data_IF_233310393375
#
_entry.id   IF_233310393375
#
_cell.length_a   1.000
_cell.length_b   1.000
_cell.length_c   1.000
_cell.angle_alpha   90.00
_cell.angle_beta   90.00
_cell.angle_gamma   90.00
#
_symmetry.space_group_name_H-M   'P 1'
#
loop_
_entity.id
_entity.type
_entity.pdbx_description
1 polymer ?
#
# COMPACT_ATOMS: atom_id res chain seq x y z
N UNK A 1 -8.75 -15.38 9.08
CA UNK A 1 -7.42 -15.63 9.41
C UNK A 1 -6.78 -16.00 8.35
N UNK A 2 -5.27 -15.24 7.77
CA UNK A 2 -4.90 -15.36 6.51
C UNK A 2 -3.55 -16.53 6.26
N UNK A 3 -3.48 -17.29 5.38
CA UNK A 3 -2.47 -17.80 5.14
C UNK A 3 -0.84 -17.37 4.37
N UNK A 4 -0.17 -17.45 4.22
CA UNK A 4 1.06 -17.24 3.69
C UNK A 4 0.50 -17.43 1.90
N UNK A 5 -0.09 -18.10 1.68
CA UNK A 5 -0.38 -17.82 0.09
C UNK A 5 -1.14 -16.81 -0.02
N UNK A 6 -2.20 -16.69 0.74
CA UNK A 6 -3.35 -15.37 0.94
C UNK A 6 -1.96 -14.13 1.11
N UNK A 7 -1.29 -14.25 2.12
CA UNK A 7 -0.56 -12.87 2.10
C UNK A 7 0.16 -12.38 0.66
N UNK A 8 0.98 -13.88 0.02
CA UNK A 8 1.68 -13.99 -1.30
C UNK A 8 1.02 -13.36 -2.52
N UNK A 9 -0.23 -12.45 -2.74
CA UNK A 9 -1.53 -12.28 -3.27
C UNK A 9 -0.97 -10.54 -3.41
N UNK A 10 -0.22 -10.26 -2.30
CA UNK A 10 0.23 -8.90 -2.49
C UNK A 10 1.26 -8.40 -3.24
N UNK A 11 2.17 -9.64 -3.73
CA UNK A 11 2.82 -9.84 -4.76
C UNK A 11 2.41 -9.04 -5.91
N UNK A 12 1.30 -8.47 -6.50
CA UNK A 12 0.53 -7.06 -7.56
C UNK A 12 1.43 -5.91 -7.60
N UNK A 13 1.26 -5.35 -5.92
CA UNK A 13 1.99 -4.31 -5.80
C UNK A 13 3.58 -4.22 -5.83
N UNK A 14 4.07 -5.18 -6.42
CA UNK A 14 5.67 -5.61 -5.85
C UNK A 14 6.27 -4.58 -7.37
N UNK A 15 7.05 -3.59 -7.35
CA UNK A 15 7.81 -2.97 -8.51
C UNK A 15 7.90 -1.38 -7.93
N UNK A 16 8.33 -0.34 -8.97
CA UNK A 16 8.52 0.70 -8.70
C UNK A 16 7.10 1.60 -9.08
N UNK A 17 6.64 2.63 -8.63
CA UNK A 17 5.92 3.25 -8.84
C UNK A 17 6.10 4.64 -9.17
N UNK A 18 5.18 5.60 -9.44
CA UNK A 18 5.20 6.97 -9.58
C UNK A 18 3.90 7.34 -9.32
N UNK A 19 3.14 8.19 -8.61
CA UNK A 19 1.66 8.86 -7.76
C UNK A 19 2.00 10.14 -8.01
N UNK A 20 0.42 10.74 -7.79
CA UNK A 20 0.24 12.10 -8.05
C UNK A 20 -0.46 12.38 -6.52
N UNK A 21 0.17 13.59 -5.63
CA UNK A 21 -0.69 13.45 -4.41
C UNK A 21 -1.51 14.82 -5.24
N UNK A 22 -2.59 14.75 -3.98
CA UNK A 22 -3.74 16.15 -4.36
C UNK A 22 -3.67 17.47 -4.84
N UNK A 23 -1.88 17.56 -4.26
CA UNK A 23 -1.40 19.16 -4.24
C UNK A 23 -1.04 19.22 -5.71
N UNK A 24 -0.82 17.47 -6.58
CA UNK A 24 -0.23 18.07 -8.17
C UNK A 24 1.12 17.23 -7.73
N UNK A 25 1.71 17.19 -6.78
CA UNK A 25 3.47 16.91 -6.25
C UNK A 25 3.40 15.25 -7.03
N UNK A 26 4.39 15.13 -7.60
CA UNK A 26 4.70 13.69 -7.50
C UNK A 26 5.73 13.03 -6.25
N UNK A 27 5.51 11.80 -6.39
CA UNK A 27 5.94 11.14 -5.40
C UNK A 27 6.19 9.58 -5.89
N UNK A 28 7.27 8.92 -5.48
CA UNK A 28 7.86 7.66 -5.91
C UNK A 28 7.89 6.83 -4.65
N UNK A 29 6.92 5.62 -5.05
CA UNK A 29 7.12 3.96 -4.47
C UNK A 29 7.79 3.22 -4.36
N UNK A 30 8.50 2.39 -4.00
CA UNK A 30 9.13 0.81 -4.10
C UNK A 30 7.94 -0.15 -3.37
N UNK A 31 8.17 -1.16 -3.53
CA UNK A 31 7.47 -2.37 -2.72
C UNK A 31 7.97 -3.73 -3.19
N UNK A 32 8.40 -4.14 -2.03
CA UNK A 32 9.37 -5.33 -2.21
C UNK A 32 8.94 -6.30 -1.44
N UNK A 33 9.00 -7.50 -0.90
CA UNK A 33 8.90 -8.74 -0.47
C UNK A 33 10.08 -9.24 -0.09
N UNK A 34 10.75 -8.63 1.45
CA UNK A 34 12.31 -9.25 1.88
C UNK A 34 12.41 -10.83 2.41
N UNK A 35 10.94 -11.16 2.62
CA UNK A 35 11.18 -12.29 3.07
C UNK A 35 9.17 -13.00 2.98
N UNK A 36 9.08 -14.43 3.13
CA UNK A 36 7.54 -14.79 3.13
C UNK A 36 6.58 -13.97 3.51
N UNK A 37 6.67 -13.71 4.83
CA UNK A 37 6.40 -13.17 5.95
C UNK A 37 6.22 -11.65 5.70
N UNK A 38 6.93 -10.93 4.62
CA UNK A 38 7.03 -9.97 5.07
C UNK A 38 7.34 -9.06 3.78
N UNK A 39 6.15 -7.47 3.33
CA UNK A 39 6.19 -6.87 2.35
C UNK A 39 6.55 -5.59 2.87
N UNK A 40 7.51 -4.92 2.51
CA UNK A 40 7.54 -3.38 2.17
C UNK A 40 7.11 -2.49 1.44
N UNK A 41 6.97 -1.48 1.94
CA UNK A 41 6.97 -0.13 1.17
C UNK A 41 8.03 0.67 1.15
N UNK A 42 8.18 1.69 -0.01
CA UNK A 42 9.63 2.71 1.12
C UNK A 42 9.06 3.50 -0.26
N UNK A 43 8.78 5.18 0.11
CA UNK A 43 8.53 6.05 -0.50
C UNK A 43 9.85 7.27 -0.49
N UNK A 44 10.12 7.78 -1.85
CA UNK A 44 11.10 8.02 -2.16
C UNK A 44 10.87 9.81 -3.05
N UNK A 45 11.86 10.75 -2.63
CA UNK A 45 11.33 11.97 -3.24
C UNK A 45 11.53 12.18 -4.82
N UNK A 46 12.53 11.68 -5.16
CA UNK A 46 12.89 11.39 -7.12
C UNK A 46 12.88 9.80 -7.03
N UNK A 47 13.17 10.00 -8.30
CA UNK A 47 12.94 8.75 -9.60
C UNK A 47 13.82 7.66 -9.25
N UNK A 48 15.07 8.49 -8.44
CA UNK A 48 16.40 8.03 -8.01
C UNK A 48 16.55 6.37 -7.15
N UNK A 49 15.45 6.48 -6.56
CA UNK A 49 15.25 5.13 -5.75
C UNK A 49 16.77 5.13 -5.00
N UNK A 50 16.96 5.94 -4.16
CA UNK A 50 18.49 6.18 -3.83
C UNK A 50 18.55 5.95 -1.96
N UNK A 51 17.49 7.34 -1.20
CA UNK A 51 17.23 7.12 -0.44
C UNK A 51 15.81 7.55 0.26
N UNK A 52 14.61 6.53 0.53
CA UNK A 52 13.79 6.74 1.05
C UNK A 52 13.03 8.07 2.09
N UNK A 53 12.25 8.09 2.09
CA UNK A 53 11.58 8.93 3.27
C UNK A 53 11.19 8.92 4.32
N UNK A 54 10.29 7.53 4.02
CA UNK A 54 9.25 6.98 4.75
C UNK A 54 9.02 5.42 4.33
N UNK A 55 7.80 4.74 4.63
CA UNK A 55 7.89 3.47 4.17
C UNK A 55 6.87 3.13 5.33
N UNK A 56 5.98 1.94 4.93
CA UNK A 56 5.39 0.82 5.49
C UNK A 56 6.06 -0.82 5.47
N UNK A 57 5.76 -1.39 6.79
CA UNK A 57 6.13 -2.51 6.76
C UNK A 57 4.51 -3.46 7.00
N UNK A 58 4.40 -4.58 5.86
CA UNK A 58 3.37 -5.31 6.10
C UNK A 58 3.47 -6.94 6.78
N UNK A 59 3.08 -6.96 7.88
CA UNK A 59 3.75 -8.87 8.25
C UNK A 59 2.70 -9.41 8.36
N UNK A 60 2.52 -10.86 7.92
CA UNK A 60 1.61 -12.15 8.51
C UNK A 60 2.21 -12.00 9.73
N UNK A 61 1.51 -12.49 10.94
CA UNK A 61 1.63 -12.21 12.26
C UNK A 61 0.46 -13.03 13.00
N UNK A 62 0.89 -14.56 13.37
CA UNK A 62 -0.47 -15.20 13.96
C UNK A 62 -2.05 -15.28 13.03
N UNK A 63 -1.57 -15.16 12.14
CA UNK A 63 -2.53 -14.97 11.06
C UNK A 63 -3.36 -14.04 10.86
N UNK A 64 -2.95 -12.83 11.19
CA UNK A 64 -3.40 -11.78 10.61
C UNK A 64 -1.88 -11.05 9.89
N UNK A 65 -2.79 -10.39 8.98
CA UNK A 65 -1.74 -9.30 8.31
C UNK A 65 -1.86 -7.63 8.88
N UNK A 66 -0.70 -7.23 9.53
CA UNK A 66 -0.30 -5.90 9.47
C UNK A 66 0.24 -5.09 9.17
N UNK A 67 -0.29 -3.93 8.81
CA UNK A 67 0.67 -2.69 8.20
C UNK A 67 1.00 -1.96 9.40
N UNK A 68 1.90 -1.23 9.16
CA UNK A 68 2.40 -0.41 10.17
C UNK A 68 3.49 0.69 9.60
N UNK A 69 3.26 2.03 9.74
CA UNK A 69 3.86 3.24 9.14
C UNK A 69 4.10 4.57 10.37
N UNK A 70 5.57 4.29 10.90
CA UNK A 70 5.34 5.02 11.61
C UNK A 70 4.99 4.56 12.99
N UNK A 71 3.90 5.59 13.54
CA UNK A 71 2.87 5.49 14.88
C UNK A 71 1.42 4.83 14.19
N UNK A 72 1.08 4.81 12.82
CA UNK A 72 -0.07 4.19 12.69
C UNK A 72 0.05 2.85 12.57
N UNK A 73 -1.15 1.86 12.30
CA UNK A 73 -1.49 0.24 12.22
C UNK A 73 -2.20 0.41 11.74
N UNK A 74 -2.40 -0.57 10.45
CA UNK A 74 -3.78 -1.07 9.72
C UNK A 74 -3.93 -2.71 10.40
N UNK A 75 -5.09 -3.36 9.90
CA UNK A 75 -5.20 -4.74 9.64
C UNK A 75 -5.72 -5.10 8.40
N UNK A 76 -5.24 -5.78 7.73
CA UNK A 76 -5.97 -6.21 6.27
C UNK A 76 -7.23 -6.68 6.86
N UNK A 77 -7.99 -6.46 6.04
CA UNK A 77 -9.88 -7.19 5.68
C UNK A 77 -10.13 -7.78 4.82
N UNK A 78 -9.02 -7.70 3.93
CA UNK A 78 -9.55 -8.36 2.29
C UNK A 78 -8.09 -8.29 1.85
N UNK A 79 -7.47 -9.65 1.26
CA UNK A 79 -6.78 -9.85 0.44
C UNK A 79 -7.15 -10.37 -1.22
N UNK A 80 -6.87 -9.89 -2.39
CA UNK A 80 -7.06 -10.79 -3.39
C UNK A 80 -5.87 -10.69 -4.10
N UNK A 81 -6.42 -11.24 -5.38
CA UNK A 81 -5.16 -11.07 -6.48
C UNK A 81 -4.98 -9.59 -7.23
N UNK A 82 -6.27 -8.94 -7.32
CA UNK A 82 -5.72 -7.86 -7.89
C UNK A 82 -6.32 -5.96 -6.90
N UNK A 83 -6.32 -6.91 -5.15
CA UNK A 83 -6.71 -5.78 -4.38
C UNK A 83 -6.72 -5.94 -3.16
N UNK A 84 -6.15 -5.37 -2.23
CA UNK A 84 -5.85 -6.12 -0.60
C UNK A 84 -6.56 -4.52 -0.17
N UNK A 85 -7.26 -4.83 0.84
CA UNK A 85 -7.09 -3.62 1.85
C UNK A 85 -7.66 -3.38 3.12
N UNK A 86 -7.92 -2.45 4.02
CA UNK A 86 -6.66 -2.23 5.68
C UNK A 86 -7.43 -1.52 6.48
N UNK A 87 -8.20 -2.17 6.73
CA UNK A 87 -9.04 -1.50 8.42
C UNK A 87 -7.93 -0.72 9.43
N UNK A 88 -8.44 0.63 9.74
CA UNK A 88 -7.44 1.41 10.72
C UNK A 88 -7.58 0.52 12.14
N UNK A 89 -6.26 0.37 12.92
CA UNK A 89 -6.38 0.22 14.21
C UNK A 89 -6.17 1.31 15.02
N UNK A 90 -5.19 1.72 14.70
CA UNK A 90 -4.42 3.38 15.27
C UNK A 90 -4.07 4.37 14.23
N UNK A 91 -5.45 4.37 13.06
CA UNK A 91 -4.55 5.24 11.99
C UNK A 91 -5.89 6.28 11.90
N UNK A 92 -6.25 7.18 10.75
CA UNK A 92 -7.12 7.97 10.44
C UNK A 92 -8.21 7.86 9.91
N UNK A 93 -7.57 6.73 8.45
CA UNK A 93 -8.45 6.34 7.65
C UNK A 93 -8.17 4.63 7.27
N UNK A 94 -9.13 4.08 6.79
CA UNK A 94 -9.10 2.79 6.04
C UNK A 94 -8.14 3.29 4.57
N UNK A 95 -7.21 2.16 4.46
CA UNK A 95 -6.74 2.49 3.16
C UNK A 95 -6.31 0.80 2.10
N UNK A 96 -6.79 1.10 0.74
CA UNK A 96 -6.32 -0.09 -0.18
C UNK A 96 -6.37 -0.05 -1.29
N UNK A 97 -5.33 -0.91 -1.74
CA UNK A 97 -4.95 -0.88 -3.08
C UNK A 97 -5.76 -2.09 -4.23
N UNK A 98 -5.46 -1.46 -5.31
CA UNK A 98 -6.82 -2.23 -6.64
C UNK A 98 -5.48 -2.06 -7.87
N UNK A 99 -5.45 -3.34 -8.43
CA UNK A 99 -4.49 -3.04 -9.77
C UNK A 99 -5.87 -3.00 -11.07
N UNK A 100 -5.08 -2.16 -11.92
CA UNK A 100 -6.57 -1.68 -12.91
C UNK A 100 -5.93 -2.40 -13.96
N UNK A 101 -4.85 -2.03 -14.36
CA UNK A 101 -3.98 -2.97 -15.24
C UNK A 101 -2.26 -3.26 -14.56
N UNK A 102 -1.92 -4.11 -15.82
CA UNK A 102 -0.50 -4.58 -15.24
C UNK A 102 0.64 -3.27 -15.19
N UNK A 103 0.31 -1.84 -15.29
CA UNK A 103 1.22 -0.70 -15.18
C UNK A 103 0.23 0.28 -13.99
N UNK A 104 -0.85 -0.11 -14.13
CA UNK A 104 -1.45 0.94 -13.08
C UNK A 104 -1.76 0.26 -11.50
N UNK A 105 -2.43 1.15 -11.03
CA UNK A 105 -2.83 0.84 -9.54
C UNK A 105 -3.43 1.46 -9.17
N UNK A 106 -4.22 1.73 -8.27
CA UNK A 106 -4.97 2.70 -7.25
C UNK A 106 -5.28 2.08 -5.77
N UNK A 107 -4.51 3.52 -5.34
CA UNK A 107 -4.30 4.04 -3.87
C UNK A 107 -5.49 4.07 -3.30
N UNK A 108 -6.41 3.71 -2.85
CA UNK A 108 -7.65 4.15 -2.22
C UNK A 108 -7.64 4.97 -0.81
N UNK A 109 -8.00 5.86 -0.11
CA UNK A 109 -7.97 6.26 1.63
C UNK A 109 -9.30 6.45 1.60
N UNK A 110 -10.06 5.88 2.71
CA UNK A 110 -11.44 6.40 2.78
C UNK A 110 -11.33 6.93 4.77
N UNK A 111 -12.27 7.88 5.03
CA UNK A 111 -12.17 8.52 6.38
C UNK A 111 -13.47 8.89 6.81
N UNK A 112 -13.86 9.14 7.71
CA UNK A 112 -14.74 9.65 8.29
C UNK A 112 -14.50 11.42 8.95
N UNK A 113 -15.42 12.57 8.46
CA UNK A 113 -15.07 13.70 9.20
C UNK A 113 -16.91 14.23 9.32
N UNK A 114 -17.15 14.69 10.50
CA UNK A 114 -18.49 15.06 11.24
C UNK A 114 -19.18 14.09 10.54
N UNK A 115 -18.95 12.63 11.08
CA UNK A 115 -20.08 11.57 10.62
C UNK A 115 -20.30 11.79 8.92
N UNK A 116 -19.86 12.14 8.16
CA UNK A 116 -19.71 12.00 6.72
C UNK A 116 -18.27 11.41 6.00
N UNK A 117 -18.92 10.61 4.98
CA UNK A 117 -17.30 9.21 4.35
C UNK A 117 -16.60 9.86 3.68
N UNK A 118 -16.01 10.25 3.60
CA UNK A 118 -14.98 11.08 2.66
C UNK A 118 -13.86 9.95 1.97
N UNK A 119 -13.52 10.00 0.85
CA UNK A 119 -12.53 8.63 0.20
C UNK A 119 -11.65 9.83 -0.81
N UNK A 120 -10.34 8.88 -1.09
CA UNK A 120 -9.58 9.83 -2.22
C UNK A 120 -8.74 8.38 -2.52
N UNK A 121 -8.95 8.99 -3.94
CA UNK A 121 -8.00 7.82 -4.77
C UNK A 121 -6.50 8.35 -5.70
N UNK A 122 -5.55 7.74 -5.25
CA UNK A 122 -4.18 7.94 -5.89
C UNK A 122 -4.01 7.03 -7.54
N UNK A 123 -3.97 7.42 -8.57
CA UNK A 123 -3.31 6.56 -9.20
C UNK A 123 -1.92 6.47 -9.31
N UNK A 124 -1.39 5.56 -9.02
CA UNK A 124 0.23 5.23 -9.70
C UNK A 124 0.55 4.71 -10.64
N UNK A 125 1.66 4.78 -11.84
CA UNK A 125 1.95 4.25 -12.67
C UNK A 125 3.48 3.73 -12.42
N UNK A 126 3.29 2.49 -13.35
CA UNK A 126 4.49 1.81 -13.14
C UNK A 126 5.66 2.76 -13.70
N UNK A 127 7.06 2.25 -13.04
CA UNK A 127 8.11 2.89 -13.51
C UNK A 127 9.03 2.06 -14.44
N UNK A 128 9.01 1.11 -14.02
CA UNK A 128 10.18 -0.54 -14.89
C UNK A 128 9.29 -1.50 -15.24
N UNK A 129 9.09 -1.36 -16.54
CA UNK A 129 8.83 -2.48 -17.55
C UNK A 129 9.47 -3.58 -16.97
N UNK A 130 8.72 -4.70 -16.40
CA UNK A 130 9.23 -5.61 -16.17
C UNK A 130 9.50 -6.42 -17.58
#
# INVERSE_FOLDING_TARGET
>A
MFSLDEFAQLQFLEGRWKGSSPDGKEFFEEYDRPAAAVFQSRRFPNRDFSEHTDGATISLEDGEVVSRWGKYTWKASAIGADSASFEPVSAPSQFSWRRVDAATLEAQQRWTVDGKEQEYTMRLTRLDPG
#
